data_IF_817455553772
#
_entry.id   IF_817455553772
#
_cell.length_a   1.000
_cell.length_b   1.000
_cell.length_c   1.000
_cell.angle_alpha   90.00
_cell.angle_beta   90.00
_cell.angle_gamma   90.00
#
_symmetry.space_group_name_H-M   'P 1'
#
loop_
_entity.id
_entity.type
_entity.pdbx_description
1 polymer ?
#
# COMPACT_ATOMS: atom_id res chain seq x y z
N UNK A 1 -18.34 -18.58 -3.00
CA UNK A 1 -16.74 -18.97 -2.69
C UNK A 1 -16.05 -18.57 -3.93
N UNK A 2 -15.04 -17.98 -4.12
CA UNK A 2 -14.01 -17.50 -5.47
C UNK A 2 -12.72 -18.98 -5.45
N UNK A 3 -13.16 -20.05 -6.63
CA UNK A 3 -11.80 -20.54 -6.46
C UNK A 3 -10.17 -20.28 -6.22
N UNK A 4 -10.05 -19.06 -6.73
CA UNK A 4 -8.42 -18.85 -6.98
C UNK A 4 -8.58 -18.15 -5.37
N UNK A 5 -9.25 -18.07 -4.11
CA UNK A 5 -9.27 -17.91 -2.70
C UNK A 5 -9.19 -19.66 -2.10
N UNK A 6 -9.76 -20.34 -2.88
CA UNK A 6 -9.47 -21.76 -2.21
C UNK A 6 -8.32 -22.28 -2.04
N UNK A 7 -7.73 -22.22 -3.43
CA UNK A 7 -6.69 -22.31 -3.92
C UNK A 7 -5.45 -21.79 -2.76
N UNK A 8 -5.60 -20.63 -3.12
CA UNK A 8 -4.59 -19.92 -2.18
C UNK A 8 -4.34 -20.19 -0.72
N UNK A 9 -5.91 -20.48 0.05
CA UNK A 9 -5.77 -20.53 1.56
C UNK A 9 -4.94 -22.59 0.83
N UNK A 10 -5.82 -23.31 0.16
CA UNK A 10 -4.60 -24.65 0.37
C UNK A 10 -3.30 -25.02 0.18
N UNK A 11 -2.99 -23.56 -0.66
CA UNK A 11 -1.50 -23.90 -0.90
C UNK A 11 -0.95 -22.82 0.41
N UNK A 12 -1.78 -22.28 1.20
CA UNK A 12 -0.95 -21.37 2.31
C UNK A 12 -0.36 -22.72 3.47
N UNK A 13 0.90 -22.27 3.63
CA UNK A 13 1.99 -23.31 4.86
C UNK A 13 1.62 -22.91 5.75
N UNK A 14 1.41 -21.38 6.35
CA UNK A 14 1.55 -20.87 7.20
C UNK A 14 -0.03 -20.16 7.49
N UNK A 15 -0.83 -20.31 8.91
CA UNK A 15 -1.91 -19.22 8.83
C UNK A 15 -3.48 -20.07 8.26
N UNK A 16 -3.63 -21.26 8.02
CA UNK A 16 -4.52 -21.37 6.91
C UNK A 16 -5.48 -21.43 7.88
N UNK A 17 -5.70 -21.61 8.96
CA UNK A 17 -6.85 -21.52 10.17
C UNK A 17 -7.59 -20.39 10.08
N UNK A 18 -6.24 -19.55 10.53
CA UNK A 18 -6.66 -17.87 10.23
C UNK A 18 -7.37 -17.02 9.27
N UNK A 19 -6.81 -17.69 7.96
CA UNK A 19 -7.43 -16.95 6.90
C UNK A 19 -8.48 -17.58 6.51
N UNK A 20 -8.92 -19.32 6.85
CA UNK A 20 -10.02 -19.58 6.94
C UNK A 20 -11.27 -19.05 7.56
N UNK A 21 -10.84 -18.39 8.86
CA UNK A 21 -11.70 -18.14 9.45
C UNK A 21 -12.06 -16.52 9.48
N UNK A 22 -11.10 -15.65 9.24
CA UNK A 22 -11.17 -14.29 8.82
C UNK A 22 -12.11 -14.32 7.01
N UNK A 23 -11.81 -15.08 6.60
CA UNK A 23 -12.42 -15.38 5.28
C UNK A 23 -14.47 -15.64 5.73
N UNK A 24 -14.47 -16.24 6.40
CA UNK A 24 -15.85 -16.81 6.91
C UNK A 24 -16.33 -15.81 7.53
N UNK A 25 -15.88 -14.76 8.23
CA UNK A 25 -16.56 -13.49 8.93
C UNK A 25 -16.44 -12.45 7.54
N UNK A 26 -15.63 -12.29 7.02
CA UNK A 26 -15.53 -11.33 5.82
C UNK A 26 -17.04 -11.72 5.02
N UNK A 27 -17.34 -12.76 4.82
CA UNK A 27 -17.89 -13.23 3.55
C UNK A 27 -19.41 -13.41 4.45
N UNK A 28 -19.69 -13.85 6.16
CA UNK A 28 -20.64 -13.38 6.92
C UNK A 28 -21.16 -11.63 7.18
N UNK A 29 -20.44 -10.70 6.70
CA UNK A 29 -20.03 -9.56 6.21
C UNK A 29 -21.07 -8.83 5.40
N UNK A 30 -21.17 -9.84 3.66
CA UNK A 30 -21.60 -9.62 3.12
C UNK A 30 -20.70 -9.36 1.65
N UNK A 31 -19.18 -9.16 2.04
CA UNK A 31 -18.37 -8.80 0.94
C UNK A 31 -18.09 -10.04 0.02
N UNK A 32 -17.93 -9.48 -1.12
CA UNK A 32 -17.45 -10.13 -2.36
C UNK A 32 -15.92 -10.49 -2.07
N UNK A 33 -15.50 -11.65 -2.62
CA UNK A 33 -14.06 -12.05 -1.97
C UNK A 33 -13.42 -12.19 -3.71
N UNK A 34 -12.39 -12.11 -4.03
CA UNK A 34 -11.20 -11.94 -5.16
C UNK A 34 -9.87 -12.09 -4.98
N UNK A 35 -9.20 -12.30 -6.02
CA UNK A 35 -7.53 -12.03 -5.52
C UNK A 35 -6.94 -11.16 -6.17
N UNK A 36 -6.45 -10.19 -5.32
CA UNK A 36 -5.76 -8.73 -5.35
C UNK A 36 -4.25 -8.78 -4.72
N UNK A 37 -3.13 -8.46 -5.70
CA UNK A 37 -1.90 -8.20 -5.38
C UNK A 37 -1.23 -9.93 -4.83
N UNK A 38 -2.16 -11.14 -5.37
CA UNK A 38 -1.49 -12.15 -5.20
C UNK A 38 -2.38 -12.75 -3.74
N UNK A 39 -2.80 -12.25 -2.98
CA UNK A 39 -3.81 -12.19 -1.34
C UNK A 39 -5.30 -12.37 -1.77
N UNK A 40 -6.16 -12.74 -0.83
CA UNK A 40 -7.44 -12.39 -0.73
C UNK A 40 -7.73 -11.28 -0.16
N UNK A 41 -8.38 -10.66 -1.00
CA UNK A 41 -9.41 -9.12 -1.08
C UNK A 41 -10.55 -9.34 -1.43
N UNK A 42 -11.57 -8.61 -0.70
CA UNK A 42 -13.16 -8.39 0.27
C UNK A 42 -13.40 -6.44 -0.48
N UNK A 43 -14.04 -7.11 -1.35
CA UNK A 43 -14.99 -5.61 -1.60
C UNK A 43 -16.48 -5.92 -1.24
N UNK A 44 -16.81 -4.37 -1.69
CA UNK A 44 -17.88 -4.09 -2.02
C UNK A 44 -18.60 -2.92 -3.06
N UNK A 45 -19.31 -3.34 -4.11
CA UNK A 45 -19.41 -2.37 -5.06
C UNK A 45 -18.19 -2.89 -6.12
N UNK A 46 -17.22 -3.43 -6.47
CA UNK A 46 -16.07 -3.60 -6.58
C UNK A 46 -15.07 -2.53 -6.00
N UNK A 47 -14.94 -1.65 -4.79
CA UNK A 47 -14.69 -1.26 -3.92
C UNK A 47 -13.63 -1.93 -3.21
N UNK A 48 -12.45 -1.39 -3.02
CA UNK A 48 -11.54 -2.36 -1.82
C UNK A 48 -12.02 -2.00 -0.30
N UNK A 49 -12.20 -2.72 0.60
CA UNK A 49 -12.29 -2.62 1.83
C UNK A 49 -11.88 -3.59 2.97
N UNK A 50 -11.08 -4.82 2.50
CA UNK A 50 -10.00 -5.57 3.45
C UNK A 50 -9.33 -6.03 2.63
N UNK A 51 -8.20 -7.03 2.88
CA UNK A 51 -7.25 -7.70 2.82
C UNK A 51 -6.74 -8.07 3.91
N UNK A 52 -6.56 -9.62 3.49
CA UNK A 52 -5.68 -10.69 4.28
C UNK A 52 -4.74 -10.84 4.33
N UNK A 53 -3.57 -10.59 4.38
CA UNK A 53 -2.62 -10.63 4.35
C UNK A 53 -1.33 -10.88 5.58
N UNK A 54 -0.94 -12.24 5.24
CA UNK A 54 -0.44 -13.49 6.14
C UNK A 54 1.25 -12.74 5.77
N UNK A 55 2.19 -12.42 6.93
CA UNK A 55 3.32 -12.62 7.51
C UNK A 55 4.08 -13.66 8.11
N UNK A 56 5.36 -13.66 8.21
CA UNK A 56 6.11 -14.78 8.86
C UNK A 56 5.50 -14.54 10.36
N UNK A 57 5.14 -13.68 10.85
CA UNK A 57 5.50 -13.65 12.54
C UNK A 57 3.41 -13.51 12.63
N UNK A 58 2.73 -13.13 11.80
CA UNK A 58 1.14 -12.74 11.76
C UNK A 58 0.88 -12.72 10.74
N UNK A 59 -0.68 -12.79 11.20
CA UNK A 59 -2.30 -12.59 9.92
C UNK A 59 -2.48 -11.60 10.33
N UNK A 60 -2.30 -10.81 9.48
CA UNK A 60 -3.54 -9.18 9.31
C UNK A 60 -4.56 -9.30 8.42
N UNK A 61 -5.71 -8.49 9.15
CA UNK A 61 -6.65 -8.01 8.48
C UNK A 61 -6.31 -6.68 7.70
N UNK A 62 -5.95 -6.23 7.10
CA UNK A 62 -5.26 -5.16 6.20
C UNK A 62 -6.88 -4.20 5.87
N UNK A 63 -6.89 -3.04 6.76
CA UNK A 63 -8.26 -1.75 5.89
C UNK A 63 -7.82 -0.79 5.29
N UNK A 64 -8.12 -0.79 3.84
CA UNK A 64 -7.71 0.26 2.85
C UNK A 64 -7.50 1.54 3.32
N UNK A 65 -8.85 1.93 3.89
CA UNK A 65 -9.43 2.98 4.80
C UNK A 65 -9.74 3.13 6.22
N UNK A 66 -8.50 2.44 6.72
CA UNK A 66 -8.36 2.05 7.89
C UNK A 66 -8.71 3.59 9.04
N UNK A 67 -7.66 4.21 8.48
CA UNK A 67 -7.51 5.54 9.24
C UNK A 67 -9.12 6.50 9.67
N UNK A 68 -9.86 5.81 8.60
CA UNK A 68 -11.45 6.75 8.58
C UNK A 68 -11.86 5.76 10.10
N UNK A 69 -11.46 4.91 10.44
CA UNK A 69 -12.45 3.76 11.55
C UNK A 69 -12.23 4.51 12.78
N UNK A 70 -13.49 4.72 13.90
CA UNK A 70 -13.05 5.12 15.17
C UNK A 70 -12.01 4.68 15.58
N UNK A 71 -11.84 2.86 15.93
CA UNK A 71 -10.94 2.42 16.47
C UNK A 71 -11.09 2.36 17.99
N UNK A 72 -12.03 2.01 18.34
CA UNK A 72 -12.73 2.38 20.09
C UNK A 72 -11.56 1.43 21.16
N UNK A 73 -11.46 0.30 20.09
CA UNK A 73 -10.41 -0.31 20.94
C UNK A 73 -9.06 -0.85 20.58
N UNK A 74 -8.65 0.41 19.94
CA UNK A 74 -7.21 0.66 19.98
C UNK A 74 -6.72 -0.59 19.00
N UNK A 75 -7.08 -1.33 18.32
CA UNK A 75 -6.75 -2.37 17.79
C UNK A 75 -5.93 -2.28 16.62
N UNK A 76 -6.19 -1.08 15.55
CA UNK A 76 -5.48 -0.55 14.52
C UNK A 76 -4.15 -0.19 14.41
N UNK A 77 -3.01 -1.09 13.89
CA UNK A 77 -2.26 -0.23 14.05
C UNK A 77 -1.80 0.30 12.37
N UNK A 78 -0.57 0.91 12.39
CA UNK A 78 -0.13 1.75 10.77
C UNK A 78 0.42 0.57 9.96
N UNK A 79 0.29 0.25 8.80
CA UNK A 79 0.65 -0.53 7.97
C UNK A 79 1.73 -0.41 7.70
N UNK A 80 2.65 0.71 7.65
CA UNK A 80 4.06 1.23 7.13
C UNK A 80 4.25 2.52 7.80
N UNK A 81 5.55 2.69 7.90
CA UNK A 81 6.12 4.56 7.94
C UNK A 81 5.81 5.18 7.43
N UNK A 82 5.27 5.05 6.27
CA UNK A 82 4.84 5.58 5.01
C UNK A 82 2.95 5.76 4.47
N UNK A 83 2.22 4.96 4.98
CA UNK A 83 1.24 4.71 4.99
C UNK A 83 0.42 5.73 6.01
N UNK A 84 -0.48 6.00 5.15
CA UNK A 84 -1.32 7.25 5.13
C UNK A 84 -2.80 7.03 5.50
N UNK A 85 -3.64 5.77 5.27
CA UNK A 85 -5.26 5.93 4.73
C UNK A 85 -5.48 4.54 5.25
N UNK A 86 -3.99 3.54 5.42
CA UNK A 86 -4.49 2.41 5.44
C UNK A 86 -4.06 2.00 7.05
N UNK A 87 -4.75 0.92 7.58
CA UNK A 87 -4.30 0.67 9.27
C UNK A 87 -4.63 -1.69 8.87
N UNK A 88 -3.80 -2.03 9.84
CA UNK A 88 -3.78 -2.99 9.96
C UNK A 88 -4.23 -3.44 11.55
N UNK A 89 -5.56 -4.91 11.45
CA UNK A 89 -5.60 -5.57 12.76
C UNK A 89 -4.65 -6.89 12.36
N UNK A 90 -3.66 -6.56 13.34
CA UNK A 90 -2.75 -7.91 13.61
C UNK A 90 -3.37 -9.13 14.42
N UNK A 91 -3.37 -10.40 14.03
CA UNK A 91 -3.62 -11.59 15.03
C UNK A 91 -2.05 -12.66 14.75
N UNK A 92 -1.59 -13.10 15.90
CA UNK A 92 -0.87 -13.65 16.06
C UNK A 92 -1.29 -15.31 16.51
N UNK A 93 -2.55 -15.33 16.53
CA UNK A 93 -3.13 -17.16 16.38
C UNK A 93 -4.71 -16.82 16.14
N UNK A 94 -5.37 -17.86 16.17
CA UNK A 94 -6.13 -18.23 16.11
C UNK A 94 -7.44 -18.23 17.19
N UNK A 95 -6.98 -17.92 18.08
CA UNK A 95 -7.56 -17.63 19.57
C UNK A 95 -8.20 -16.74 19.66
N UNK A 96 -7.32 -15.43 19.07
CA UNK A 96 -7.23 -14.08 19.51
C UNK A 96 -8.29 -13.66 18.29
N UNK A 97 -8.31 -14.31 17.17
CA UNK A 97 -9.27 -14.11 15.97
C UNK A 97 -10.69 -14.63 16.51
N UNK A 98 -10.68 -16.11 17.39
CA UNK A 98 -11.95 -16.26 17.90
C UNK A 98 -12.55 -15.27 18.74
N UNK A 99 -12.07 -14.70 19.76
CA UNK A 99 -12.22 -14.12 20.42
C UNK A 99 -12.58 -12.48 20.10
N UNK A 100 -12.16 -12.08 19.39
CA UNK A 100 -12.31 -10.29 18.46
C UNK A 100 -13.35 -10.47 17.18
N UNK A 101 -14.25 -12.16 17.04
CA UNK A 101 -14.85 -12.42 16.36
C UNK A 101 -15.77 -11.17 16.08
N UNK A 102 -16.58 -10.35 17.11
CA UNK A 102 -17.52 -9.66 17.40
C UNK A 102 -17.06 -8.26 16.93
N UNK A 103 -15.87 -8.02 17.21
CA UNK A 103 -15.22 -6.66 17.10
C UNK A 103 -14.90 -6.38 15.50
N UNK A 104 -14.28 -7.50 15.05
CA UNK A 104 -13.94 -7.91 13.74
C UNK A 104 -14.99 -7.47 12.56
N UNK A 105 -15.98 -7.97 12.70
CA UNK A 105 -17.53 -7.77 12.53
C UNK A 105 -18.04 -6.00 12.54
N UNK A 106 -17.77 -5.78 13.65
CA UNK A 106 -17.82 -4.16 13.67
C UNK A 106 -17.38 -2.98 12.56
N UNK A 107 -15.91 -3.73 12.86
CA UNK A 107 -15.06 -2.71 11.80
C UNK A 107 -15.21 -2.89 10.54
N UNK A 108 -15.42 -3.99 10.27
CA UNK A 108 -16.28 -3.86 8.67
C UNK A 108 -17.69 -3.58 8.84
N UNK A 109 -17.96 -3.47 9.28
CA UNK A 109 -19.23 -2.78 9.13
C UNK A 109 -19.11 -1.62 9.10
N UNK A 110 -18.36 -1.00 9.83
CA UNK A 110 -17.71 0.21 9.66
C UNK A 110 -17.18 0.69 8.51
N UNK A 111 -16.49 0.18 7.85
CA UNK A 111 -15.47 0.14 6.78
C UNK A 111 -15.67 0.13 5.69
N UNK A 112 -17.39 -0.79 5.70
CA UNK A 112 -18.85 -0.84 4.20
C UNK A 112 -19.26 0.44 4.55
N UNK A 113 -19.49 1.01 5.66
CA UNK A 113 -20.55 1.76 5.83
C UNK A 113 -19.71 3.70 5.42
N UNK A 114 -18.77 3.49 5.89
CA UNK A 114 -17.81 4.78 5.37
C UNK A 114 -17.39 4.47 3.87
N UNK A 115 -16.91 3.87 3.22
CA UNK A 115 -16.58 3.45 1.76
C UNK A 115 -18.02 3.80 1.17
N UNK A 116 -19.39 3.65 1.85
CA UNK A 116 -20.65 4.02 1.03
C UNK A 116 -21.12 5.25 1.03
N UNK A 117 -21.03 5.68 2.23
CA UNK A 117 -20.87 7.18 3.02
C UNK A 117 -19.87 8.33 1.77
N UNK A 118 -18.50 7.70 1.23
CA UNK A 118 -17.73 8.39 0.58
C UNK A 118 -16.48 8.96 1.78
N UNK A 119 -17.18 8.33 2.83
CA UNK A 119 -15.69 8.73 4.08
C UNK A 119 -14.40 8.68 4.02
N UNK A 120 -13.94 9.71 3.69
CA UNK A 120 -12.24 9.33 3.93
C UNK A 120 -11.51 10.73 4.76
N UNK A 121 -10.68 9.91 5.58
CA UNK A 121 -9.87 10.78 6.47
C UNK A 121 -9.16 11.43 5.26
N UNK A 122 -9.51 13.08 5.15
CA UNK A 122 -8.62 13.59 4.39
C UNK A 122 -7.54 14.01 5.45
N UNK A 123 -5.98 13.30 5.28
CA UNK A 123 -5.03 13.37 6.05
C UNK A 123 -4.66 14.92 5.80
N UNK A 124 -5.02 15.38 7.46
CA UNK A 124 -4.48 17.08 7.26
C UNK A 124 -3.40 16.96 7.49
N UNK A 125 -2.22 15.98 8.24
CA UNK A 125 -1.07 15.78 8.12
C UNK A 125 -0.38 14.98 7.40
N UNK A 126 -0.12 15.62 5.81
CA UNK A 126 0.82 15.95 5.02
C UNK A 126 2.50 15.93 5.73
N UNK A 127 2.77 14.69 6.58
CA UNK A 127 4.27 15.05 7.35
C UNK A 127 4.83 15.35 5.59
N UNK A 128 5.38 16.74 5.67
CA UNK A 128 6.27 17.04 4.54
C UNK A 128 7.20 16.49 4.58
N UNK A 129 7.86 15.57 3.72
CA UNK A 129 9.28 15.28 3.64
C UNK A 129 10.16 16.43 2.91
N UNK A 130 10.87 16.71 4.41
CA UNK A 130 11.42 17.76 3.84
C UNK A 130 13.02 17.06 3.54
N UNK A 131 13.94 17.39 2.60
CA UNK A 131 15.29 16.90 2.44
C UNK A 131 16.16 18.06 1.83
N UNK A 132 16.58 18.69 2.99
CA UNK A 132 17.11 19.59 2.92
C UNK A 132 18.62 20.00 1.58
N UNK A 133 18.94 18.99 1.43
CA UNK A 133 20.16 19.10 -0.27
C UNK A 133 19.60 19.18 -1.37
N UNK A 134 17.88 18.70 -1.54
CA UNK A 134 17.02 18.71 -2.41
C UNK A 134 16.51 20.40 -2.58
N UNK A 135 16.15 21.12 -1.39
CA UNK A 135 15.94 22.21 -1.56
C UNK A 135 17.10 23.46 -1.82
N UNK A 136 18.33 23.14 -1.06
CA UNK A 136 19.62 23.62 -1.96
C UNK A 136 19.68 23.62 -3.70
N UNK A 137 19.48 22.11 -3.73
CA UNK A 137 19.62 22.08 -4.82
C UNK A 137 18.77 23.09 -6.13
N UNK A 138 17.64 23.15 -5.45
CA UNK A 138 16.30 23.93 -5.87
C UNK A 138 16.73 25.70 -6.15
N UNK A 139 17.33 25.91 -5.14
CA UNK A 139 17.74 27.65 -5.00
C UNK A 139 19.09 27.51 -6.10
N UNK A 140 19.77 26.65 -6.65
CA UNK A 140 21.04 26.50 -7.50
C UNK A 140 20.26 26.82 -8.92
N UNK A 141 18.91 25.89 -9.10
CA UNK A 141 18.60 24.75 -10.18
C UNK A 141 16.98 25.14 -10.68
N UNK A 142 16.83 26.31 -11.00
CA UNK A 142 15.10 26.39 -11.64
C UNK A 142 14.52 25.08 -12.76
N UNK A 143 15.33 25.38 -13.40
CA UNK A 143 14.93 24.04 -14.57
C UNK A 143 14.67 22.39 -13.72
N UNK A 144 15.59 22.09 -12.93
CA UNK A 144 15.39 21.24 -11.95
C UNK A 144 13.90 21.06 -11.12
N UNK A 145 14.23 22.16 -10.37
CA UNK A 145 13.02 22.47 -9.60
C UNK A 145 11.84 22.21 -10.37
N UNK A 146 11.47 23.04 -11.12
CA UNK A 146 10.06 23.21 -12.14
C UNK A 146 9.93 21.77 -12.88
N UNK A 147 10.77 20.98 -13.13
CA UNK A 147 10.75 19.37 -13.76
C UNK A 147 10.04 18.88 -12.18
N UNK A 148 10.69 19.00 -10.91
CA UNK A 148 10.33 18.25 -10.03
C UNK A 148 8.84 18.77 -9.67
N UNK A 149 8.51 19.74 -9.81
CA UNK A 149 7.33 20.19 -9.42
C UNK A 149 5.89 20.11 -10.76
N UNK A 150 6.27 19.42 -11.67
CA UNK A 150 5.50 19.41 -12.93
C UNK A 150 5.22 18.00 -12.70
N UNK A 151 5.78 16.90 -11.66
CA UNK A 151 5.67 15.71 -11.01
C UNK A 151 4.16 15.12 -10.68
N UNK A 152 3.75 14.63 -10.86
CA UNK A 152 2.63 13.99 -9.81
C UNK A 152 2.46 14.47 -8.15
N UNK A 153 1.67 14.71 -7.21
CA UNK A 153 2.23 14.59 -5.85
C UNK A 153 2.30 13.47 -5.32
N UNK A 154 2.07 12.58 -5.75
CA UNK A 154 2.56 11.09 -5.75
C UNK A 154 4.31 10.32 -6.11
N UNK A 155 4.46 10.66 -7.24
CA UNK A 155 5.60 10.73 -7.49
C UNK A 155 6.37 11.89 -7.17
N UNK A 156 6.23 12.87 -6.79
CA UNK A 156 7.19 14.01 -6.04
C UNK A 156 7.31 12.90 -4.40
N UNK A 157 6.59 12.81 -3.74
CA UNK A 157 6.54 12.00 -2.59
C UNK A 157 7.44 10.84 -2.43
N UNK A 158 7.28 10.20 -3.75
CA UNK A 158 7.91 8.96 -4.10
C UNK A 158 9.23 9.02 -3.70
N UNK A 159 10.21 9.96 -4.58
CA UNK A 159 11.37 10.31 -4.60
C UNK A 159 11.55 11.17 -3.07
N UNK A 160 10.80 12.27 -2.83
CA UNK A 160 11.44 12.83 -1.27
C UNK A 160 10.99 11.02 -0.07
N UNK A 161 10.68 10.53 -0.23
CA UNK A 161 10.99 9.48 0.75
C UNK A 161 12.23 8.65 0.39
N UNK A 162 12.39 8.22 -0.98
CA UNK A 162 13.93 7.82 -1.17
C UNK A 162 15.11 8.79 -1.14
N UNK A 163 14.77 9.35 -1.43
CA UNK A 163 16.06 10.79 -0.88
C UNK A 163 16.07 10.57 0.61
N UNK A 164 15.12 11.15 1.56
CA UNK A 164 15.20 11.52 2.94
C UNK A 164 15.96 9.70 3.67
N UNK A 165 15.55 8.51 2.90
CA UNK A 165 15.77 6.89 3.97
C UNK A 165 17.21 7.16 3.91
N UNK A 166 18.25 8.20 3.35
CA UNK A 166 19.22 8.06 3.61
C UNK A 166 20.07 8.73 4.91
N UNK A 167 20.84 8.30 5.82
CA UNK A 167 20.78 9.07 6.79
C UNK A 167 22.32 10.22 6.66
N UNK A 168 23.29 9.79 5.66
CA UNK A 168 24.18 10.74 5.27
C UNK A 168 23.76 11.63 4.57
N UNK A 169 24.41 12.70 3.96
CA UNK A 169 23.79 14.19 3.47
C UNK A 169 24.71 13.57 1.58
N UNK A 170 25.90 13.33 1.59
CA UNK A 170 25.92 13.21 0.64
C UNK A 170 25.50 11.33 0.07
N UNK A 171 25.01 11.11 0.43
CA UNK A 171 24.22 9.41 0.17
C UNK A 171 23.00 10.38 -0.34
N UNK A 172 22.11 11.45 0.27
CA UNK A 172 21.42 12.15 0.15
C UNK A 172 21.27 12.72 -1.44
N UNK A 173 22.70 13.34 -1.49
CA UNK A 173 22.67 14.15 -2.97
C UNK A 173 23.08 13.06 -4.27
N UNK A 174 23.56 12.41 -3.51
CA UNK A 174 24.15 11.11 -4.77
C UNK A 174 22.72 10.47 -5.36
N UNK A 175 21.95 10.41 -4.29
CA UNK A 175 20.29 9.65 -4.83
C UNK A 175 19.86 10.67 -6.03
N UNK A 176 19.70 12.38 -5.53
CA UNK A 176 18.63 12.93 -6.06
C UNK A 176 19.89 13.35 -7.34
N UNK A 177 21.09 13.32 -8.04
CA UNK A 177 21.90 13.47 -8.76
C UNK A 177 21.52 11.92 -9.82
N UNK A 178 21.57 11.20 -9.36
CA UNK A 178 21.33 9.72 -10.20
C UNK A 178 19.66 9.80 -10.94
N UNK A 179 19.20 10.24 -9.58
CA UNK A 179 17.11 10.56 -10.44
C UNK A 179 17.09 11.84 -11.47
N UNK A 180 17.92 12.52 -11.51
CA UNK A 180 17.68 13.76 -11.90
C UNK A 180 17.37 13.57 -13.54
N UNK A 181 18.21 12.94 -13.92
CA UNK A 181 17.14 12.88 -15.65
C UNK A 181 15.77 12.71 -15.74
N UNK A 182 15.40 11.33 -15.22
CA UNK A 182 14.50 11.12 -14.95
C UNK A 182 13.23 11.93 -14.15
N UNK A 183 13.79 13.02 -13.53
CA UNK A 183 13.10 13.84 -12.94
C UNK A 183 12.59 15.05 -14.06
N UNK A 184 13.78 15.20 -14.68
CA UNK A 184 13.82 16.46 -15.72
C UNK A 184 12.78 15.42 -17.14
N UNK A 185 12.71 14.58 -17.44
CA UNK A 185 11.90 13.84 -18.18
C UNK A 185 10.73 13.01 -17.42
N UNK A 186 10.48 14.21 -16.59
CA UNK A 186 9.14 13.49 -15.91
C UNK A 186 8.34 12.26 -15.85
N UNK A 187 9.54 11.47 -15.24
CA UNK A 187 9.57 10.16 -14.81
C UNK A 187 8.98 9.89 -13.51
N UNK A 188 8.66 8.80 -12.70
CA UNK A 188 8.58 8.47 -11.42
C UNK A 188 9.28 7.54 -11.26
N UNK A 189 9.91 7.63 -10.35
CA UNK A 189 10.63 6.59 -9.30
C UNK A 189 10.54 5.22 -9.93
N UNK A 190 9.33 4.96 -9.61
CA UNK A 190 8.46 3.24 -10.04
C UNK A 190 8.44 3.24 -11.19
N UNK A 191 8.15 4.57 -11.74
CA UNK A 191 7.92 4.10 -13.59
C UNK A 191 8.64 3.17 -14.18
N UNK A 192 8.11 2.25 -15.15
CA UNK A 192 8.31 1.69 -15.97
C UNK A 192 8.89 2.07 -17.34
N UNK A 193 10.17 1.81 -17.69
CA UNK A 193 10.82 2.23 -18.52
C UNK A 193 11.35 1.87 -19.85
N UNK A 194 11.20 0.48 -19.58
CA UNK A 194 11.03 -0.45 -21.03
C UNK A 194 10.76 -0.37 -22.02
N UNK A 195 9.72 0.11 -22.05
CA UNK A 195 9.22 -0.29 -23.74
C UNK A 195 8.15 -0.85 -23.63
N UNK A 196 7.68 -2.28 -22.92
CA UNK A 196 7.24 -3.25 -23.92
C UNK A 196 6.36 -3.09 -22.43
N UNK A 197 5.96 -2.80 -21.02
CA UNK A 197 5.17 -2.61 -20.53
C UNK A 197 3.40 -2.38 -21.28
N UNK A 198 2.44 -3.31 -20.72
CA UNK A 198 1.20 -2.86 -21.50
C UNK A 198 0.16 -1.80 -20.48
N UNK A 199 0.77 -1.64 -19.18
CA UNK A 199 0.42 -1.27 -17.85
C UNK A 199 1.08 0.07 -18.10
N UNK A 200 2.13 0.64 -18.90
CA UNK A 200 2.75 2.01 -18.69
C UNK A 200 1.57 2.97 -17.95
N UNK A 201 1.92 3.81 -17.16
CA UNK A 201 3.80 3.45 -16.42
C UNK A 201 3.98 2.73 -15.63
N UNK A 202 3.09 1.52 -15.16
CA UNK A 202 3.19 0.53 -14.20
C UNK A 202 3.99 -0.22 -14.64
N UNK A 203 4.81 -1.19 -14.12
CA UNK A 203 5.62 -2.16 -14.22
C UNK A 203 4.83 -3.37 -14.37
N UNK A 204 4.41 -4.28 -15.38
CA UNK A 204 4.03 -5.64 -15.82
C UNK A 204 4.55 -6.61 -15.77
N UNK A 205 6.15 -6.62 -15.23
CA UNK A 205 7.47 -7.78 -15.63
C UNK A 205 7.76 -8.04 -17.33
N UNK A 206 6.74 -7.31 -17.99
CA UNK A 206 7.49 -7.48 -19.53
C UNK A 206 9.28 -7.51 -19.75
N UNK A 207 10.05 -6.43 -18.98
CA UNK A 207 11.42 -6.49 -19.13
C UNK A 207 12.01 -7.54 -18.95
N UNK A 208 11.89 -8.12 -17.76
CA UNK A 208 12.19 -9.55 -17.73
C UNK A 208 12.62 -10.20 -19.11
N UNK A 209 11.63 -10.24 -19.81
CA UNK A 209 11.71 -10.57 -21.26
C UNK A 209 13.52 -10.31 -22.04
N UNK A 210 13.69 -8.89 -21.66
CA UNK A 210 15.06 -8.50 -22.52
C UNK A 210 16.05 -8.98 -21.86
N UNK A 211 16.14 -9.56 -20.57
CA UNK A 211 17.31 -10.07 -20.06
C UNK A 211 17.51 -11.63 -19.91
N UNK A 212 16.08 -12.21 -20.86
CA UNK A 212 16.30 -13.68 -21.46
C UNK A 212 17.42 -13.84 -22.46
N UNK A 213 17.59 -12.60 -23.17
CA UNK A 213 18.16 -12.75 -24.72
C UNK A 213 19.72 -11.85 -24.18
N UNK A 214 20.33 -12.04 -23.30
CA UNK A 214 21.51 -11.92 -23.10
C UNK A 214 22.52 -13.35 -22.73
#
# INVERSE_FOLDING_TARGET
>A
MHPEVDLYIAKSKQWQSEIQLLRTILLDCKLEETIKWGQPCYTVNNKNIVIIAPFKAHCDLGFFNGAALKDDKQLLVVAGKHTQDSRQMRFNNLKEIQQLKSVIRAYIKEAIENQKNGIKLISTEKNEIEVEELQAIFKKDAPFKKAFAALTPGRQRAYLIHFSGAKQSETRINRINNYRQRILSGIGINDCTCGLSKRMPSCDGSHKQLNLKK
#
